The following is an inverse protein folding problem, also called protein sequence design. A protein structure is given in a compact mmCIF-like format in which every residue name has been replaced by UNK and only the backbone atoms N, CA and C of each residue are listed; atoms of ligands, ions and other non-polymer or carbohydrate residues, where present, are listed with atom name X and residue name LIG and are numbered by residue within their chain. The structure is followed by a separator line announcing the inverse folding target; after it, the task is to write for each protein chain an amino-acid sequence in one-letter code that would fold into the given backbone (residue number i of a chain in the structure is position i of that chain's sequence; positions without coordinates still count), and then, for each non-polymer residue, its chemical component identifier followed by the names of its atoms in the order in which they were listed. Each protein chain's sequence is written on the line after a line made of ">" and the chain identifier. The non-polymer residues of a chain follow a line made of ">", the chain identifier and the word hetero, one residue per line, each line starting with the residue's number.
data_IF_440623636955
#
_entry.id   IF_440623636955
#
_cell.length_a   1.000
_cell.length_b   1.000
_cell.length_c   1.000
_cell.angle_alpha   90.00
_cell.angle_beta   90.00
_cell.angle_gamma   90.00
#
_symmetry.space_group_name_H-M   'P 1'
#
loop_
_entity.id
_entity.type
_entity.pdbx_description
1 polymer ?
#
# COMPACT_ATOMS: atom_id res chain seq x y z
N UNK A 1 -23.24 31.09 -45.22
CA UNK A 1 -23.11 29.55 -44.40
C UNK A 1 -22.24 29.75 -43.12
N UNK A 2 -22.72 29.31 -42.07
CA UNK A 2 -22.63 29.61 -40.75
C UNK A 2 -21.56 28.41 -40.14
N UNK A 3 -20.20 28.06 -40.27
CA UNK A 3 -19.93 27.08 -39.63
C UNK A 3 -19.34 26.90 -38.57
N UNK A 4 -20.41 25.99 -37.76
CA UNK A 4 -19.63 25.53 -36.28
C UNK A 4 -18.62 24.72 -36.69
N UNK A 5 -17.70 25.95 -35.58
CA UNK A 5 -16.06 25.60 -35.19
C UNK A 5 -15.85 24.33 -34.00
N UNK A 6 -17.14 23.81 -33.43
CA UNK A 6 -17.56 22.57 -32.68
C UNK A 6 -17.84 21.51 -34.12
N UNK A 7 -17.68 20.24 -33.53
CA UNK A 7 -18.33 19.00 -33.51
C UNK A 7 -18.26 18.04 -32.25
N UNK A 8 -19.07 16.84 -32.63
CA UNK A 8 -19.06 15.99 -31.59
C UNK A 8 -19.25 14.52 -32.60
N UNK A 9 -18.23 13.51 -31.87
CA UNK A 9 -18.08 12.40 -32.90
C UNK A 9 -17.41 11.18 -32.00
N UNK A 10 -17.13 10.04 -32.66
CA UNK A 10 -16.55 9.27 -32.25
C UNK A 10 -15.38 8.79 -32.40
N UNK A 11 -14.82 8.39 -31.03
CA UNK A 11 -13.04 7.91 -31.50
C UNK A 11 -13.06 6.94 -32.04
N UNK A 12 -12.43 6.94 -33.47
CA UNK A 12 -11.99 5.32 -33.92
C UNK A 12 -10.80 5.31 -34.10
N UNK A 13 -10.31 5.97 -33.89
CA UNK A 13 -8.69 5.18 -33.54
C UNK A 13 -7.87 6.04 -32.84
N UNK A 14 -6.72 5.63 -32.09
CA UNK A 14 -5.69 6.17 -30.82
C UNK A 14 -4.59 6.18 -31.02
N UNK A 15 -3.75 7.33 -31.21
CA UNK A 15 -2.80 6.99 -31.09
C UNK A 15 -1.53 7.19 -30.02
N UNK A 16 -1.24 6.37 -29.10
CA UNK A 16 -0.91 6.95 -27.63
C UNK A 16 0.71 7.37 -27.43
N UNK A 17 1.52 7.45 -28.35
CA UNK A 17 3.03 7.93 -28.77
C UNK A 17 2.84 9.03 -29.08
N UNK A 18 1.68 9.96 -29.85
CA UNK A 18 1.99 11.09 -29.98
C UNK A 18 0.36 12.17 -29.39
N UNK A 19 0.13 11.04 -28.22
CA UNK A 19 -0.96 11.88 -27.51
C UNK A 19 -2.30 12.59 -28.67
N UNK A 20 -2.66 11.88 -29.85
CA UNK A 20 -3.72 11.77 -31.13
C UNK A 20 -4.82 10.89 -31.22
N UNK A 21 -5.89 11.69 -31.56
CA UNK A 21 -7.07 10.45 -31.98
C UNK A 21 -7.30 11.04 -33.34
N UNK A 22 -7.91 9.88 -33.65
CA UNK A 22 -8.61 10.47 -35.24
C UNK A 22 -10.54 9.81 -34.38
N UNK A 23 -11.32 10.73 -35.13
CA UNK A 23 -12.72 11.29 -34.42
C UNK A 23 -13.85 10.64 -36.15
N UNK A 24 -14.67 10.29 -36.09
CA UNK A 24 -15.79 9.75 -37.17
C UNK A 24 -16.91 10.56 -36.61
N UNK A 25 -17.53 11.11 -37.58
CA UNK A 25 -18.79 12.41 -37.71
C UNK A 25 -19.92 11.45 -38.07
N UNK A 26 -20.87 10.92 -37.88
CA UNK A 26 -22.04 10.21 -38.73
C UNK A 26 -22.71 10.69 -39.28
N UNK A 27 -23.07 12.39 -38.85
CA UNK A 27 -23.57 13.30 -39.66
C UNK A 27 -23.22 13.87 -41.06
N UNK A 28 -21.94 13.69 -41.48
CA UNK A 28 -21.19 14.02 -42.44
C UNK A 28 -20.62 13.29 -43.47
N UNK A 29 -21.44 11.96 -43.15
CA UNK A 29 -21.66 10.62 -44.60
C UNK A 29 -20.00 9.69 -43.87
N UNK A 30 -20.20 9.69 -42.33
CA UNK A 30 -19.32 9.14 -41.44
C UNK A 30 -17.29 9.41 -42.09
N UNK A 31 -17.88 10.74 -42.21
CA UNK A 31 -16.03 11.24 -42.36
C UNK A 31 -14.95 11.32 -41.36
N UNK A 32 -13.40 10.92 -41.32
CA UNK A 32 -13.39 10.97 -40.23
C UNK A 32 -11.93 12.02 -40.28
N UNK A 33 -11.62 12.77 -39.17
CA UNK A 33 -10.76 13.33 -39.16
C UNK A 33 -9.26 12.82 -39.84
N UNK A 34 -8.31 13.70 -39.56
CA UNK A 34 -6.43 13.07 -39.26
C UNK A 34 -6.33 13.27 -38.22
N UNK A 35 -5.32 12.84 -37.69
CA UNK A 35 -4.32 12.88 -35.97
C UNK A 35 -4.80 13.76 -35.71
N UNK A 36 -6.08 14.53 -34.55
CA UNK A 36 -6.23 15.30 -33.50
C UNK A 36 -5.65 14.93 -32.48
N UNK A 37 -4.69 16.34 -31.75
CA UNK A 37 -4.27 16.33 -30.88
C UNK A 37 -5.38 16.37 -29.43
N UNK A 38 -5.56 15.86 -28.53
CA UNK A 38 -6.29 15.91 -27.16
C UNK A 38 -5.60 16.57 -26.06
N UNK A 39 -6.52 17.41 -25.88
CA UNK A 39 -6.47 18.34 -24.78
C UNK A 39 -6.09 17.86 -23.31
N UNK A 40 -4.73 18.30 -23.17
CA UNK A 40 -4.27 17.96 -22.12
C UNK A 40 -4.34 18.78 -21.16
N UNK A 41 -4.34 19.07 -19.46
CA UNK A 41 -4.26 20.26 -18.72
C UNK A 41 -3.03 20.30 -18.50
N UNK A 42 -2.23 20.08 -18.75
CA UNK A 42 -1.25 20.29 -18.30
C UNK A 42 -0.16 19.92 -19.45
N UNK A 43 0.93 20.30 -20.38
CA UNK A 43 1.62 19.46 -21.41
C UNK A 43 3.27 19.86 -22.06
N UNK A 44 3.96 20.50 -20.50
CA UNK A 44 5.33 21.35 -20.74
C UNK A 44 6.13 20.10 -19.42
N UNK A 45 6.71 21.72 -18.48
CA UNK A 45 6.85 20.78 -17.03
C UNK A 45 6.23 20.17 -16.23
N UNK A 46 4.78 20.50 -15.72
CA UNK A 46 3.84 19.18 -15.19
C UNK A 46 3.08 18.57 -16.49
N UNK A 47 3.12 17.36 -16.82
CA UNK A 47 2.15 16.64 -17.83
C UNK A 47 1.41 15.76 -17.24
N UNK A 48 0.24 16.06 -17.76
CA UNK A 48 -0.66 15.25 -17.65
C UNK A 48 -1.02 14.23 -18.63
N UNK A 49 -1.32 12.98 -18.65
CA UNK A 49 -1.96 11.70 -19.81
C UNK A 49 -2.82 11.40 -19.82
N UNK A 50 -4.10 12.03 -20.40
CA UNK A 50 -5.18 10.84 -21.11
C UNK A 50 -5.83 10.89 -21.76
N UNK A 51 -5.75 9.57 -22.54
CA UNK A 51 -6.22 9.10 -23.79
C UNK A 51 -7.65 8.65 -23.97
N UNK A 52 -8.46 8.90 -24.83
CA UNK A 52 -9.62 9.13 -24.50
C UNK A 52 -9.67 6.84 -25.33
N UNK A 53 -11.11 6.23 -24.92
CA UNK A 53 -11.37 5.29 -25.34
C UNK A 53 -11.56 5.11 -27.05
N UNK A 54 -11.73 3.75 -27.98
CA UNK A 54 -12.09 3.87 -29.10
C UNK A 54 -13.28 3.19 -29.09
N UNK A 55 -14.55 4.21 -29.69
CA UNK A 55 -15.77 4.41 -29.19
C UNK A 55 -16.45 5.24 -28.43
N UNK A 56 -15.54 6.47 -27.60
CA UNK A 56 -15.76 7.48 -26.77
C UNK A 56 -16.28 8.68 -28.18
N UNK A 57 -17.17 9.13 -26.81
CA UNK A 57 -18.40 10.17 -27.89
C UNK A 57 -17.03 11.55 -27.15
N UNK A 58 -16.91 12.17 -28.17
CA UNK A 58 -15.66 13.48 -27.88
C UNK A 58 -16.06 14.84 -28.26
N UNK A 59 -15.81 15.78 -28.03
CA UNK A 59 -16.11 17.48 -28.28
C UNK A 59 -15.22 17.77 -28.96
N UNK A 60 -14.75 18.09 -30.29
CA UNK A 60 -13.72 18.73 -31.45
C UNK A 60 -14.12 19.91 -31.58
N UNK A 61 -12.78 20.72 -31.39
CA UNK A 61 -12.98 22.32 -31.96
C UNK A 61 -12.14 22.43 -32.87
N UNK A 62 -12.75 22.98 -34.38
CA UNK A 62 -11.61 23.13 -34.90
C UNK A 62 -11.18 24.56 -35.94
N UNK A 63 -10.65 24.77 -36.17
CA UNK A 63 -9.51 26.33 -36.24
C UNK A 63 -10.22 27.03 -38.17
N UNK A 64 -10.69 26.12 -38.32
CA UNK A 64 -10.85 26.37 -39.81
C UNK A 64 -11.89 25.77 -40.42
N UNK A 65 -12.62 25.74 -42.03
CA UNK A 65 -13.85 24.96 -42.42
C UNK A 65 -13.22 23.51 -42.87
N UNK A 66 -12.04 22.89 -42.52
CA UNK A 66 -12.01 21.91 -42.78
C UNK A 66 -11.66 21.04 -41.35
N UNK A 67 -11.46 19.94 -41.52
CA UNK A 67 -11.68 18.66 -40.44
C UNK A 67 -9.81 18.00 -39.81
N UNK A 68 -9.14 19.28 -40.58
CA UNK A 68 -7.55 18.86 -40.57
C UNK A 68 -6.74 19.32 -39.28
N UNK A 69 -7.33 20.75 -39.16
CA UNK A 69 -6.84 21.23 -38.02
C UNK A 69 -7.92 21.77 -37.34
N UNK A 70 -7.65 21.08 -36.01
CA UNK A 70 -8.86 20.77 -34.96
C UNK A 70 -8.40 20.51 -33.36
N UNK A 71 -8.25 20.46 -32.18
CA UNK A 71 -8.24 19.67 -31.05
C UNK A 71 -9.32 19.01 -30.50
N UNK A 72 -9.39 17.63 -30.11
CA UNK A 72 -10.59 17.42 -29.14
C UNK A 72 -9.85 17.57 -27.72
N UNK A 73 -11.41 18.57 -27.47
CA UNK A 73 -11.71 19.12 -25.86
C UNK A 73 -11.58 18.37 -24.82
N UNK A 74 -12.17 16.81 -25.23
CA UNK A 74 -12.90 16.03 -24.21
C UNK A 74 -14.05 15.33 -24.52
N UNK A 75 -14.07 14.36 -23.43
CA UNK A 75 -15.14 13.68 -23.85
C UNK A 75 -16.66 13.61 -22.97
N UNK A 76 -17.32 13.15 -22.76
CA UNK A 76 -19.03 13.73 -21.89
C UNK A 76 -19.54 12.05 -22.12
N UNK A 77 -20.37 12.48 -21.16
CA UNK A 77 -21.56 11.14 -21.11
C UNK A 77 -22.53 11.29 -22.61
N UNK A 78 -22.89 9.97 -23.13
CA UNK A 78 -23.89 9.85 -24.29
C UNK A 78 -24.44 9.01 -24.12
N UNK A 79 -25.72 8.28 -24.73
CA UNK A 79 -26.54 7.29 -25.10
C UNK A 79 -26.49 6.65 -23.47
N UNK A 80 -26.15 5.41 -23.54
CA UNK A 80 -26.44 4.80 -22.19
C UNK A 80 -25.21 4.72 -21.58
N UNK A 81 -24.51 5.04 -21.52
CA UNK A 81 -23.16 5.88 -20.97
C UNK A 81 -23.22 6.53 -19.87
N UNK A 82 -23.37 5.70 -18.49
CA UNK A 82 -24.08 6.44 -17.22
C UNK A 82 -22.65 6.89 -16.43
N UNK A 83 -22.58 8.46 -15.73
CA UNK A 83 -21.60 8.80 -15.08
C UNK A 83 -21.37 7.48 -13.75
N UNK A 84 -20.23 7.01 -13.10
CA UNK A 84 -19.80 6.17 -12.17
C UNK A 84 -20.22 6.75 -10.68
N UNK A 85 -20.97 8.19 -10.71
CA UNK A 85 -21.25 8.68 -9.32
C UNK A 85 -22.75 9.40 -9.91
N UNK A 86 -23.77 8.89 -8.67
CA UNK A 86 -24.69 9.81 -8.77
C UNK A 86 -24.98 11.14 -7.74
N UNK A 87 -23.88 11.57 -7.17
CA UNK A 87 -23.72 12.35 -6.36
C UNK A 87 -23.23 13.03 -6.65
N UNK A 88 -23.12 15.03 -6.35
CA UNK A 88 -21.49 15.48 -6.27
C UNK A 88 -20.92 15.61 -5.57
N UNK A 89 -21.10 15.24 -4.35
CA UNK A 89 -20.21 15.27 -3.13
C UNK A 89 -18.78 14.00 -3.77
N UNK A 90 -18.90 13.32 -4.43
CA UNK A 90 -17.96 12.67 -5.45
C UNK A 90 -16.71 12.73 -6.35
N UNK A 91 -15.67 12.83 -6.39
CA UNK A 91 -15.01 12.74 -7.11
C UNK A 91 -14.30 11.34 -7.61
N UNK A 92 -14.42 11.01 -8.47
CA UNK A 92 -14.20 9.40 -9.01
C UNK A 92 -13.31 9.37 -10.28
N UNK A 93 -12.15 8.27 -10.42
CA UNK A 93 -11.80 7.81 -11.67
C UNK A 93 -11.94 6.48 -11.48
N UNK A 94 -12.61 5.87 -12.40
CA UNK A 94 -12.82 4.58 -12.75
C UNK A 94 -11.58 4.59 -13.84
N UNK A 95 -11.11 2.84 -13.82
CA UNK A 95 -10.29 2.42 -15.12
C UNK A 95 -10.96 0.86 -15.39
N UNK A 96 -10.50 1.17 -16.93
CA UNK A 96 -11.15 -0.19 -17.53
C UNK A 96 -11.32 -1.50 -16.52
N UNK A 97 -9.77 -1.94 -16.10
CA UNK A 97 -10.41 -2.98 -15.55
C UNK A 97 -10.50 -3.04 -14.06
N UNK A 98 -11.70 -2.18 -13.42
CA UNK A 98 -12.58 -1.97 -12.44
C UNK A 98 -12.03 -1.06 -11.19
N UNK A 99 -10.66 -0.68 -11.53
CA UNK A 99 -9.61 0.27 -10.55
C UNK A 99 -10.12 1.46 -10.21
N UNK A 100 -10.27 2.13 -9.06
CA UNK A 100 -11.31 3.06 -9.06
C UNK A 100 -10.20 4.07 -7.38
N UNK A 101 -10.38 5.21 -8.17
CA UNK A 101 -9.73 6.18 -6.92
C UNK A 101 -10.99 7.18 -6.50
N UNK A 102 -11.22 6.99 -5.31
CA UNK A 102 -12.70 7.88 -4.86
C UNK A 102 -12.39 8.60 -4.12
N UNK A 103 -12.53 10.07 -3.81
CA UNK A 103 -12.77 10.83 -2.64
C UNK A 103 -14.07 11.26 -2.48
N UNK A 104 -14.59 10.96 -1.04
CA UNK A 104 -15.98 11.22 -0.79
C UNK A 104 -16.00 12.56 -0.13
N UNK A 105 -16.48 14.14 -0.35
CA UNK A 105 -16.20 14.88 0.73
C UNK A 105 -17.04 14.92 1.49
N UNK A 106 -18.22 14.34 1.44
CA UNK A 106 -19.43 14.76 2.56
C UNK A 106 -19.05 13.59 4.20
N UNK A 107 -18.26 12.42 3.47
CA UNK A 107 -17.55 11.86 4.82
C UNK A 107 -16.26 11.93 5.01
N UNK A 108 -15.66 12.63 3.84
CA UNK A 108 -14.04 12.92 4.24
C UNK A 108 -12.82 11.70 3.88
N UNK A 109 -13.46 10.86 2.75
CA UNK A 109 -12.65 10.01 2.80
C UNK A 109 -12.68 9.51 1.53
N UNK A 110 -11.16 9.15 1.58
CA UNK A 110 -10.58 8.63 0.61
C UNK A 110 -10.63 6.99 -0.21
N UNK A 111 -10.82 6.52 -0.83
CA UNK A 111 -10.82 5.59 -1.31
C UNK A 111 -9.93 4.85 -2.47
N UNK A 112 -9.08 3.97 -2.38
CA UNK A 112 -8.54 3.09 -3.69
C UNK A 112 -8.60 1.91 -3.81
N UNK A 113 -9.53 1.20 -4.72
CA UNK A 113 -9.66 -0.31 -4.62
C UNK A 113 -9.09 -0.52 -6.17
N UNK A 114 -8.11 -1.56 -5.75
CA UNK A 114 -7.28 -2.34 -7.05
C UNK A 114 -7.32 -3.43 -7.18
N UNK A 115 -8.22 -4.26 -7.63
CA UNK A 115 -8.68 -5.87 -7.42
C UNK A 115 -8.80 -5.89 -6.24
N UNK A 116 -8.28 -6.76 -5.40
CA UNK A 116 -8.74 -7.19 -3.85
C UNK A 116 -7.96 -6.70 -2.73
N UNK A 117 -7.07 -5.45 -3.28
CA UNK A 117 -6.17 -4.66 -2.90
C UNK A 117 -7.16 -2.91 -2.32
N UNK A 118 -7.28 -2.65 -0.87
CA UNK A 118 -8.07 -1.65 -0.57
C UNK A 118 -7.90 -0.89 0.49
N UNK A 119 -7.47 0.36 -0.23
CA UNK A 119 -6.95 2.00 0.75
C UNK A 119 -8.08 2.26 1.26
N UNK A 120 -8.45 2.72 2.62
CA UNK A 120 -9.72 3.72 2.77
C UNK A 120 -8.65 4.62 3.96
N UNK A 121 -8.62 6.04 3.86
CA UNK A 121 -8.49 6.72 5.10
C UNK A 121 -9.70 8.05 5.08
N UNK A 122 -9.87 8.18 6.25
CA UNK A 122 -11.29 9.36 6.45
C UNK A 122 -9.92 10.33 7.92
N UNK A 123 -11.01 11.25 8.19
CA UNK A 123 -10.53 12.15 9.22
C UNK A 123 -9.68 11.19 10.64
N UNK A 124 -10.08 10.13 10.97
CA UNK A 124 -9.92 9.50 12.17
C UNK A 124 -9.26 8.23 11.84
N UNK A 125 -9.36 7.20 10.89
CA UNK A 125 -8.89 6.28 10.83
C UNK A 125 -8.07 5.98 9.15
N UNK A 126 -7.23 5.05 9.42
CA UNK A 126 -6.81 4.46 7.90
C UNK A 126 -6.50 3.08 8.20
N UNK A 127 -6.63 2.54 6.91
CA UNK A 127 -6.55 1.43 6.80
C UNK A 127 -6.07 1.06 5.13
N UNK A 128 -5.00 -0.43 4.84
CA UNK A 128 -4.61 -0.67 4.30
C UNK A 128 -5.08 -1.95 3.93
N UNK A 129 -5.50 -3.33 3.09
CA UNK A 129 -5.61 -4.37 3.16
C UNK A 129 -5.49 -4.89 1.96
N UNK A 130 -4.41 -6.01 1.69
CA UNK A 130 -3.76 -6.61 0.65
C UNK A 130 -4.00 -8.13 0.99
N UNK A 131 -4.13 -8.52 0.04
CA UNK A 131 -4.92 -10.29 -0.19
C UNK A 131 -3.70 -10.85 -0.24
N UNK A 132 -2.33 -10.58 -0.25
CA UNK A 132 -1.55 -11.66 -0.18
C UNK A 132 -0.12 -11.24 0.56
N UNK A 133 0.10 -10.21 0.10
CA UNK A 133 1.72 -9.36 0.91
C UNK A 133 1.93 -8.15 0.50
N UNK A 134 2.45 -7.38 1.54
CA UNK A 134 2.93 -6.11 1.89
C UNK A 134 4.58 -5.90 2.11
N UNK A 135 4.87 -5.26 1.19
CA UNK A 135 6.56 -4.70 1.74
C UNK A 135 6.75 -3.07 1.73
N UNK A 136 7.64 -3.01 3.20
CA UNK A 136 8.09 -2.02 3.05
C UNK A 136 9.91 -1.47 3.03
N UNK A 137 9.94 -1.12 2.10
CA UNK A 137 11.82 -1.19 1.97
C UNK A 137 12.42 0.45 1.77
N UNK A 138 12.75 0.77 3.55
CA UNK A 138 13.54 1.80 3.71
C UNK A 138 14.50 1.83 4.45
N UNK A 139 15.04 3.31 4.68
CA UNK A 139 16.60 3.46 5.47
C UNK A 139 16.58 3.49 6.74
N UNK A 140 14.95 3.87 7.31
CA UNK A 140 14.59 4.10 8.24
C UNK A 140 12.63 3.77 8.52
N UNK A 141 12.47 2.92 9.57
CA UNK A 141 10.99 3.24 9.66
C UNK A 141 10.53 3.47 11.38
N UNK A 142 9.24 4.47 11.53
CA UNK A 142 9.01 4.36 12.66
C UNK A 142 7.32 4.11 12.68
N UNK A 143 6.75 3.56 13.90
CA UNK A 143 5.94 3.03 14.33
C UNK A 143 5.61 3.69 15.55
N UNK A 144 4.63 4.70 15.98
CA UNK A 144 4.61 5.30 16.99
C UNK A 144 3.08 5.53 17.62
N UNK A 145 2.42 5.16 18.28
CA UNK A 145 1.12 4.91 19.14
C UNK A 145 0.97 5.50 20.19
N UNK A 146 0.40 6.29 20.51
CA UNK A 146 -0.06 6.92 22.12
C UNK A 146 -0.50 5.50 22.73
N UNK A 147 -1.05 4.33 22.64
CA UNK A 147 -1.93 3.72 23.34
C UNK A 147 -1.05 2.17 23.32
N UNK A 148 -1.43 1.87 21.95
CA UNK A 148 -0.63 0.33 21.72
C UNK A 148 -0.03 0.30 20.42
N UNK A 149 0.34 -0.79 19.60
CA UNK A 149 0.77 -1.29 18.63
C UNK A 149 0.59 -3.24 18.63
N UNK A 150 -0.01 -3.75 18.21
CA UNK A 150 -0.55 -5.15 17.76
C UNK A 150 0.05 -5.43 16.66
N UNK A 151 0.82 -6.65 16.72
CA UNK A 151 1.05 -7.24 15.30
C UNK A 151 0.95 -8.70 15.89
N UNK A 152 -0.35 -9.53 15.09
CA UNK A 152 -1.03 -10.43 14.88
C UNK A 152 -0.22 -11.08 13.63
N UNK A 153 0.37 -11.70 13.68
CA UNK A 153 0.90 -12.82 13.44
C UNK A 153 1.69 -13.82 13.95
N UNK A 154 1.46 -15.42 13.32
CA UNK A 154 1.79 -16.97 13.68
C UNK A 154 3.22 -16.54 14.00
N UNK A 155 4.14 -16.55 13.00
CA UNK A 155 5.51 -15.99 13.02
C UNK A 155 5.88 -14.86 12.90
N UNK A 156 6.77 -14.10 14.22
CA UNK A 156 7.04 -12.50 13.64
C UNK A 156 8.69 -12.93 13.66
N UNK A 157 9.60 -12.53 12.71
CA UNK A 157 11.32 -12.38 13.01
C UNK A 157 11.73 -11.40 12.46
N UNK A 158 12.50 -11.03 13.71
CA UNK A 158 13.70 -9.73 14.01
C UNK A 158 15.31 -10.40 13.78
N UNK A 159 15.82 -10.31 12.16
CA UNK A 159 17.07 -10.27 11.78
C UNK A 159 18.31 -9.53 12.59
N UNK A 160 17.64 -8.68 13.75
CA UNK A 160 18.94 -7.64 13.99
C UNK A 160 18.34 -7.83 15.97
N UNK A 161 19.15 -6.68 16.45
CA UNK A 161 19.06 -6.36 17.56
C UNK A 161 17.56 -6.04 17.97
N UNK A 162 16.95 -6.20 19.35
CA UNK A 162 15.95 -5.67 19.47
C UNK A 162 16.20 -5.52 21.52
N UNK A 163 15.96 -4.03 21.39
CA UNK A 163 16.05 -3.45 22.33
C UNK A 163 14.62 -3.33 22.61
N UNK A 164 14.46 -3.83 24.47
CA UNK A 164 12.79 -3.25 25.04
C UNK A 164 12.91 -2.68 26.37
N UNK A 165 12.61 -1.33 26.10
CA UNK A 165 12.64 -0.60 27.62
C UNK A 165 11.11 -1.00 28.35
N UNK A 166 10.54 -1.62 28.10
CA UNK A 166 9.11 -2.20 29.19
C UNK A 166 9.62 -3.35 29.84
N UNK A 167 8.66 -4.19 30.08
CA UNK A 167 8.34 -5.71 30.50
C UNK A 167 8.35 -6.17 28.80
N UNK A 168 8.82 -7.85 29.29
CA UNK A 168 8.60 -8.71 27.88
C UNK A 168 7.66 -9.67 28.59
N UNK A 169 6.91 -10.15 28.31
CA UNK A 169 5.65 -11.16 28.97
C UNK A 169 5.69 -12.50 28.10
N UNK A 170 5.98 -13.69 27.87
CA UNK A 170 5.75 -14.71 26.61
C UNK A 170 5.17 -15.84 27.83
N UNK A 171 3.44 -15.88 27.16
CA UNK A 171 3.05 -17.00 27.48
C UNK A 171 2.93 -18.19 27.26
N UNK A 172 3.90 -18.45 26.09
CA UNK A 172 4.12 -19.64 25.18
C UNK A 172 5.61 -20.02 25.87
N UNK A 173 6.12 -19.22 26.56
CA UNK A 173 7.83 -19.73 26.74
C UNK A 173 8.60 -18.44 26.36
N UNK A 174 9.73 -18.72 26.73
CA UNK A 174 10.95 -18.80 26.17
C UNK A 174 12.33 -19.30 25.97
N UNK A 175 12.59 -19.07 24.82
CA UNK A 175 13.44 -20.34 24.14
C UNK A 175 14.83 -19.67 23.56
N UNK A 176 15.88 -20.01 24.15
CA UNK A 176 17.44 -19.44 23.45
C UNK A 176 18.14 -20.61 22.89
N UNK A 177 18.54 -20.24 21.64
CA UNK A 177 19.47 -21.73 20.84
C UNK A 177 20.16 -20.91 20.20
N UNK A 178 21.22 -21.64 20.85
CA UNK A 178 22.89 -20.95 19.80
C UNK A 178 23.42 -19.50 20.82
N UNK A 179 24.47 -19.14 19.95
CA UNK A 179 25.19 -18.15 20.29
C UNK A 179 25.83 -17.71 21.77
N UNK A 180 25.61 -16.87 22.59
CA UNK A 180 26.46 -16.41 23.65
C UNK A 180 25.98 -16.93 24.96
N UNK A 181 24.72 -17.37 24.89
CA UNK A 181 23.69 -17.63 26.10
C UNK A 181 22.98 -16.98 26.22
N UNK A 182 22.72 -16.14 27.32
CA UNK A 182 21.34 -15.26 28.37
C UNK A 182 22.26 -15.05 29.49
N UNK A 183 22.78 -13.49 29.40
CA UNK A 183 23.37 -12.56 30.64
C UNK A 183 22.03 -11.94 30.94
N UNK A 184 21.63 -12.29 32.16
CA UNK A 184 20.93 -11.56 33.10
C UNK A 184 21.41 -10.56 34.16
N UNK A 185 21.64 -8.98 34.20
CA UNK A 185 22.53 -8.11 35.24
C UNK A 185 20.95 -7.94 36.29
N UNK A 186 20.62 -8.87 36.74
CA UNK A 186 18.99 -8.43 37.94
C UNK A 186 19.01 -10.00 38.12
N UNK A 187 17.96 -10.06 39.50
CA UNK A 187 17.30 -10.93 40.12
C UNK A 187 16.62 -11.82 39.29
N UNK A 188 16.48 -13.18 39.10
CA UNK A 188 16.06 -14.31 38.95
C UNK A 188 14.95 -15.21 39.85
N UNK A 189 13.68 -14.72 39.59
CA UNK A 189 12.84 -15.72 40.33
C UNK A 189 12.46 -17.05 39.50
N UNK A 190 12.66 -18.61 39.82
CA UNK A 190 12.42 -19.11 39.70
C UNK A 190 10.82 -20.02 40.32
N UNK A 191 9.73 -19.98 39.73
CA UNK A 191 9.03 -21.35 40.27
C UNK A 191 8.55 -22.21 39.48
N UNK A 192 9.30 -23.11 39.65
CA UNK A 192 9.29 -24.29 39.02
C UNK A 192 10.91 -24.91 39.18
N UNK A 193 11.13 -26.08 38.01
CA UNK A 193 12.65 -26.65 38.02
C UNK A 193 13.29 -26.06 37.13
N UNK A 194 15.14 -26.02 38.40
CA UNK A 194 16.12 -25.42 36.84
C UNK A 194 16.82 -26.97 36.91
N UNK A 195 17.28 -27.11 35.30
CA UNK A 195 17.79 -28.12 35.05
C UNK A 195 19.04 -27.66 34.35
N UNK A 196 19.90 -28.07 34.86
CA UNK A 196 21.20 -28.02 34.23
C UNK A 196 21.83 -29.26 33.82
N UNK A 197 22.62 -29.21 32.19
CA UNK A 197 22.86 -30.26 31.90
C UNK A 197 24.79 -30.33 31.99
N UNK A 198 25.28 -29.11 32.69
CA UNK A 198 26.70 -29.05 33.06
C UNK A 198 26.76 -28.90 34.57
N UNK A 199 26.77 -27.85 34.64
CA UNK A 199 26.74 -27.05 36.13
C UNK A 199 25.92 -25.77 36.77
N UNK A 200 25.59 -25.89 37.66
CA UNK A 200 25.11 -23.96 38.20
C UNK A 200 26.73 -23.62 39.24
N UNK A 201 27.26 -23.22 39.18
CA UNK A 201 28.69 -21.95 39.61
C UNK A 201 27.70 -20.81 40.16
N UNK A 202 27.85 -20.64 41.59
CA UNK A 202 27.71 -19.95 42.36
C UNK A 202 29.16 -19.06 43.37
N UNK A 203 29.33 -17.54 43.03
CA UNK A 203 30.51 -17.44 43.24
C UNK A 203 32.05 -18.31 43.46
N UNK A 204 32.36 -18.95 42.00
CA UNK A 204 33.43 -19.89 42.97
C UNK A 204 32.62 -21.41 42.67
N UNK A 205 31.91 -21.69 43.54
CA UNK A 205 31.26 -22.83 44.35
C UNK A 205 30.44 -23.77 42.94
N UNK A 206 30.84 -24.91 42.78
CA UNK A 206 29.96 -25.88 41.89
C UNK A 206 28.93 -26.23 42.91
N UNK A 207 27.67 -26.54 42.14
CA UNK A 207 26.73 -27.18 42.76
C UNK A 207 26.65 -28.57 42.74
N UNK A 208 27.99 -29.21 41.41
CA UNK A 208 27.57 -30.20 40.95
C UNK A 208 29.39 -30.89 42.01
N UNK A 209 30.11 -30.29 42.75
CA UNK A 209 31.16 -30.78 42.56
C UNK A 209 31.48 -30.18 43.99
N UNK A 210 30.74 -29.21 44.94
CA UNK A 210 31.33 -28.78 46.14
C UNK A 210 30.98 -29.80 47.01
N UNK A 211 32.03 -29.60 48.20
CA UNK A 211 32.78 -30.33 49.37
C UNK A 211 31.88 -29.65 50.92
N UNK A 212 31.86 -30.02 51.92
CA UNK A 212 31.65 -29.41 52.91
C UNK A 212 32.86 -30.09 53.80
N UNK A 213 33.48 -29.09 54.63
CA UNK A 213 34.00 -29.40 55.90
C UNK A 213 33.25 -30.22 57.00
N UNK A 214 33.49 -31.29 57.45
CA UNK A 214 33.38 -31.79 58.79
C UNK A 214 34.15 -32.15 59.74
N UNK A 215 33.64 -32.59 61.25
CA UNK A 215 34.75 -32.37 62.13
C UNK A 215 35.54 -33.79 61.91
N UNK A 216 35.07 -34.50 60.92
CA UNK A 216 35.80 -36.11 61.03
C UNK A 216 36.64 -36.13 59.13
N UNK A 217 36.81 -34.78 58.67
CA UNK A 217 36.93 -35.02 57.23
C UNK A 217 36.08 -33.82 56.76
N UNK A 218 36.08 -34.26 54.78
CA UNK A 218 35.03 -33.94 53.67
C UNK A 218 34.62 -34.46 53.73
N UNK A 219 32.87 -34.22 52.99
CA UNK A 219 31.96 -34.81 52.83
C UNK A 219 31.98 -35.20 51.78
N UNK A 220 31.43 -36.36 50.75
CA UNK A 220 30.96 -36.70 49.71
C UNK A 220 30.75 -35.50 49.41
N UNK A 221 30.77 -35.78 47.97
CA UNK A 221 30.10 -34.47 46.83
C UNK A 221 28.31 -34.81 46.68
N UNK A 222 27.32 -33.81 46.44
CA UNK A 222 26.06 -33.64 46.45
C UNK A 222 25.73 -35.03 45.62
N UNK A 223 24.37 -35.42 45.48
CA UNK A 223 24.32 -36.97 44.73
C UNK A 223 22.81 -36.40 44.41
#
# INVERSE_FOLDING_TARGET
>A
MQFDNFKIGEVSSINPVKCTARVIFDDENSMVTYDLPIMQRNSLGNRDYQMPDIGEDVLCLFRSDGFEDGVIIGSFYAGDVEPPETTADRRTVVFKDGTRICYDRASHTLTVTIAGTVIVFDQQTGSITVPESASVFCKTALVQASESVTIDSPNTYFTGNITVQGLITGQGGFTVTGGGGVVANCNIQLNGTLTATEDVVASGISLNGHTHTAPHGETSGPH
#
